data_IF_900548868375
#
_entry.id   IF_900548868375
#
_cell.length_a   1.000
_cell.length_b   1.000
_cell.length_c   1.000
_cell.angle_alpha   90.00
_cell.angle_beta   90.00
_cell.angle_gamma   90.00
#
_symmetry.space_group_name_H-M   'P 1'
#
loop_
_entity.id
_entity.type
_entity.pdbx_description
1 polymer ?
#
# COMPACT_ATOMS: atom_id res chain seq x y z
N UNK A 1 7.25 -25.67 -27.51
CA UNK A 1 7.44 -23.99 -28.05
C UNK A 1 6.38 -23.28 -26.94
N UNK A 2 7.40 -22.98 -26.13
CA UNK A 2 7.12 -22.06 -25.04
C UNK A 2 6.87 -20.69 -25.44
N UNK A 3 5.79 -19.55 -25.40
CA UNK A 3 5.49 -18.44 -25.63
C UNK A 3 6.10 -17.80 -24.46
N UNK A 4 7.25 -17.11 -25.37
CA UNK A 4 7.97 -15.67 -24.62
C UNK A 4 7.09 -14.32 -23.62
N UNK A 5 6.59 -14.26 -23.01
CA UNK A 5 5.50 -13.16 -22.59
C UNK A 5 6.54 -12.06 -22.73
N UNK A 6 6.39 -11.14 -23.53
CA UNK A 6 7.32 -9.86 -23.66
C UNK A 6 6.60 -8.79 -22.43
N UNK A 7 7.66 -8.72 -21.40
CA UNK A 7 7.59 -7.41 -20.47
C UNK A 7 6.75 -6.10 -20.99
N UNK A 8 6.22 -5.43 -20.37
CA UNK A 8 5.50 -4.19 -20.79
C UNK A 8 6.55 -3.24 -21.15
N UNK A 9 7.07 -2.10 -22.36
CA UNK A 9 7.92 -1.43 -22.46
C UNK A 9 8.80 -0.37 -21.05
N UNK A 10 7.77 -0.16 -20.31
CA UNK A 10 8.16 0.63 -19.02
C UNK A 10 8.82 -0.10 -18.34
N UNK A 11 8.51 -1.46 -17.99
CA UNK A 11 8.68 -2.36 -17.09
C UNK A 11 10.36 -2.81 -17.62
N UNK A 12 10.69 -3.12 -19.10
CA UNK A 12 11.77 -3.48 -19.02
C UNK A 12 12.74 -2.89 -19.41
N UNK A 13 12.62 -0.82 -19.41
CA UNK A 13 13.82 0.11 -19.20
C UNK A 13 13.97 0.01 -17.99
N UNK A 14 12.87 -0.24 -16.95
CA UNK A 14 13.26 -0.10 -15.60
C UNK A 14 14.13 -1.28 -15.28
N UNK A 15 14.11 -2.52 -15.49
CA UNK A 15 14.37 -3.57 -15.43
C UNK A 15 16.06 -3.55 -15.70
N UNK A 16 16.12 -2.99 -17.24
CA UNK A 16 17.42 -2.99 -17.79
C UNK A 16 18.24 -1.82 -17.33
N UNK A 17 17.68 -0.53 -16.62
CA UNK A 17 18.55 0.20 -15.33
C UNK A 17 18.84 -0.75 -14.45
N UNK A 18 17.92 -1.56 -14.02
CA UNK A 18 18.27 -2.25 -12.94
C UNK A 18 19.68 -3.30 -12.58
N UNK A 19 19.60 -3.87 -14.16
CA UNK A 19 20.04 -4.88 -14.21
C UNK A 19 22.07 -4.33 -14.94
N UNK A 20 21.62 -2.90 -15.81
CA UNK A 20 23.11 -2.08 -15.79
C UNK A 20 24.25 -2.37 -14.27
N UNK A 21 23.09 -2.07 -13.24
CA UNK A 21 23.84 -2.18 -11.96
C UNK A 21 24.72 -3.39 -11.73
N UNK A 22 23.84 -4.40 -12.27
CA UNK A 22 24.33 -5.79 -11.62
C UNK A 22 25.80 -6.47 -12.25
N UNK A 23 26.58 -5.93 -13.39
CA UNK A 23 27.92 -6.00 -13.57
C UNK A 23 29.06 -5.30 -12.53
N UNK A 24 28.61 -4.71 -11.99
CA UNK A 24 29.50 -4.15 -11.16
C UNK A 24 29.46 -5.16 -9.55
N UNK A 25 30.68 -6.48 -9.28
CA UNK A 25 30.68 -6.99 -8.44
C UNK A 25 30.04 -6.73 -7.34
N UNK A 26 29.51 -7.80 -6.42
CA UNK A 26 28.83 -7.25 -4.99
C UNK A 26 29.42 -6.62 -3.82
N UNK A 27 29.95 -5.42 -3.87
CA UNK A 27 30.35 -4.59 -2.84
C UNK A 27 29.54 -3.10 -2.41
N UNK A 28 30.57 -2.39 -2.42
CA UNK A 28 29.66 -1.03 -1.64
C UNK A 28 28.84 -0.44 -2.64
N UNK A 29 28.83 -1.12 -3.98
CA UNK A 29 27.56 -0.53 -4.70
C UNK A 29 26.58 -0.86 -4.53
N UNK A 30 25.85 -2.33 -3.76
CA UNK A 30 24.64 -2.84 -3.29
C UNK A 30 24.13 -1.79 -2.02
N UNK A 31 25.30 -1.74 -1.09
CA UNK A 31 25.05 -1.03 -0.15
C UNK A 31 24.58 0.44 -0.73
N UNK A 32 25.15 0.86 -1.43
CA UNK A 32 24.85 2.11 -2.16
C UNK A 32 23.47 2.21 -3.08
N UNK A 33 22.62 1.28 -3.57
CA UNK A 33 21.51 0.78 -4.61
C UNK A 33 20.53 0.88 -3.09
N UNK A 34 20.87 -0.38 -2.41
CA UNK A 34 19.59 -0.47 -0.96
C UNK A 34 19.49 1.44 -0.44
N UNK A 35 20.80 1.87 -0.30
CA UNK A 35 20.75 3.27 0.02
C UNK A 35 20.00 4.18 -0.37
N UNK A 36 20.23 3.60 -1.94
CA UNK A 36 19.66 4.62 -3.11
C UNK A 36 18.46 4.45 -2.91
N UNK A 37 17.76 3.54 -2.98
CA UNK A 37 16.30 2.82 -3.06
C UNK A 37 15.67 3.53 -1.74
N UNK A 38 16.35 3.56 -0.41
CA UNK A 38 15.84 3.60 1.10
C UNK A 38 15.98 5.88 1.27
N UNK A 39 16.56 6.19 0.60
CA UNK A 39 16.93 7.92 0.17
C UNK A 39 15.91 8.45 -0.58
N UNK A 40 15.84 7.24 -1.34
CA UNK A 40 14.17 7.63 -2.48
C UNK A 40 13.52 7.98 -1.62
N UNK A 41 12.59 7.22 -0.52
CA UNK A 41 11.76 6.99 0.42
C UNK A 41 12.14 7.33 1.51
N UNK A 42 12.72 9.06 1.81
CA UNK A 42 12.84 9.03 2.90
C UNK A 42 12.47 9.28 4.58
N UNK A 43 12.05 9.02 5.24
CA UNK A 43 11.36 9.03 6.50
C UNK A 43 12.03 8.24 7.63
N UNK A 44 12.94 7.62 8.10
CA UNK A 44 14.29 7.61 9.01
C UNK A 44 15.32 7.47 8.38
N UNK A 45 16.44 8.46 8.51
CA UNK A 45 18.02 7.80 7.93
C UNK A 45 18.35 6.81 9.36
N UNK A 46 17.62 6.24 10.74
CA UNK A 46 18.09 4.95 10.80
C UNK A 46 17.66 3.88 10.50
N UNK A 47 16.04 3.78 9.57
CA UNK A 47 16.07 2.87 9.05
C UNK A 47 16.42 2.23 7.83
N UNK A 48 17.35 3.48 7.12
CA UNK A 48 18.38 3.12 6.17
C UNK A 48 19.58 2.71 5.97
N UNK A 49 19.96 2.70 7.68
CA UNK A 49 21.00 2.18 7.87
C UNK A 49 20.95 1.08 8.58
N UNK A 50 19.77 0.11 9.33
CA UNK A 50 19.62 -1.01 9.92
C UNK A 50 19.23 -1.80 9.22
N UNK A 51 18.33 -1.27 7.76
CA UNK A 51 18.15 -2.72 6.78
C UNK A 51 19.44 -3.02 6.14
N UNK A 52 20.27 -2.71 5.37
CA UNK A 52 21.62 -2.74 4.61
C UNK A 52 22.09 -4.02 6.07
N UNK A 53 22.21 -3.51 7.19
CA UNK A 53 22.94 -4.44 8.46
C UNK A 53 21.92 -6.06 8.94
N UNK A 54 20.66 -5.53 8.82
CA UNK A 54 19.77 -6.98 9.12
C UNK A 54 19.59 -7.64 7.80
N UNK A 55 19.28 -7.16 7.08
CA UNK A 55 19.61 -8.15 4.97
C UNK A 55 21.06 -8.50 5.55
N UNK A 56 22.18 -8.24 5.77
CA UNK A 56 23.81 -8.56 5.72
C UNK A 56 23.49 -9.82 6.66
N UNK A 57 23.25 -9.15 8.12
CA UNK A 57 23.39 -10.72 8.85
C UNK A 57 22.16 -11.89 8.69
N UNK A 58 21.10 -11.62 8.07
CA UNK A 58 20.43 -12.37 7.67
C UNK A 58 21.00 -13.80 6.51
N UNK A 59 21.81 -12.47 5.47
CA UNK A 59 22.70 -13.21 4.47
C UNK A 59 23.68 -14.12 4.90
N UNK A 60 24.49 -13.55 6.13
CA UNK A 60 25.50 -14.01 6.76
C UNK A 60 25.36 -15.54 7.55
N UNK A 61 24.08 -15.33 8.49
CA UNK A 61 23.39 -16.81 9.21
C UNK A 61 22.76 -17.27 8.03
N UNK A 62 22.49 -17.59 6.87
CA UNK A 62 22.01 -18.61 5.52
C UNK A 62 23.62 -19.20 4.46
N UNK A 63 25.02 -18.38 5.01
CA UNK A 63 25.75 -18.96 4.42
C UNK A 63 25.79 -19.09 3.14
N UNK A 64 24.84 -18.32 2.17
CA UNK A 64 25.04 -18.08 0.83
C UNK A 64 25.28 -16.55 0.30
N UNK A 65 26.20 -16.98 -0.86
CA UNK A 65 27.05 -15.72 -1.91
C UNK A 65 25.48 -15.01 -2.42
N UNK A 66 25.38 -13.50 -1.66
CA UNK A 66 24.67 -12.59 -2.00
C UNK A 66 24.09 -12.59 -3.31
N UNK A 67 25.20 -12.98 -5.02
CA UNK A 67 24.77 -12.99 -5.94
C UNK A 67 23.67 -14.48 -6.28
N UNK A 68 23.88 -15.33 -5.55
CA UNK A 68 22.88 -16.10 -5.94
C UNK A 68 21.90 -16.81 -5.01
N UNK A 69 21.63 -15.83 -3.87
CA UNK A 69 20.53 -15.77 -3.27
C UNK A 69 19.24 -15.19 -3.47
N UNK A 70 18.15 -16.41 -3.62
CA UNK A 70 16.82 -16.09 -3.87
C UNK A 70 16.00 -14.81 -3.97
N UNK A 71 15.82 -14.34 -4.42
CA UNK A 71 15.06 -12.68 -4.40
C UNK A 71 13.87 -12.76 -3.74
N UNK A 72 12.88 -14.30 -3.79
CA UNK A 72 12.21 -13.66 -2.98
C UNK A 72 11.87 -13.79 -1.20
N UNK A 73 12.89 -14.29 -0.66
CA UNK A 73 13.20 -14.50 0.68
C UNK A 73 14.00 -13.12 0.53
N UNK A 74 14.31 -12.28 0.21
CA UNK A 74 14.90 -10.92 0.29
C UNK A 74 13.51 -10.26 0.10
N UNK A 75 12.97 -10.12 -0.95
CA UNK A 75 11.43 -9.38 -0.82
C UNK A 75 10.67 -9.32 0.13
N UNK A 76 10.69 -10.96 0.76
CA UNK A 76 10.12 -11.02 2.35
C UNK A 76 10.05 -10.58 3.62
N UNK A 77 11.51 -10.87 3.34
CA UNK A 77 11.96 -10.23 4.75
C UNK A 77 12.28 -8.54 4.46
N UNK A 78 12.29 -7.79 3.24
CA UNK A 78 12.49 -6.35 3.61
C UNK A 78 10.48 -6.13 3.66
N UNK A 79 10.04 -6.47 3.25
CA UNK A 79 8.08 -6.40 3.12
C UNK A 79 8.25 -6.84 4.45
N UNK A 80 8.48 -7.36 5.03
CA UNK A 80 8.36 -7.79 6.59
C UNK A 80 8.89 -7.16 7.68
N UNK A 81 10.38 -6.80 7.17
CA UNK A 81 10.36 -5.51 8.15
C UNK A 81 9.61 -4.03 7.82
N UNK A 82 9.70 -3.81 6.88
CA UNK A 82 8.96 -2.36 6.65
C UNK A 82 7.73 -2.66 7.10
N UNK A 83 6.54 -3.31 6.87
CA UNK A 83 5.72 -4.22 7.72
C UNK A 83 5.88 -3.85 8.95
N UNK A 84 6.57 -4.21 9.91
CA UNK A 84 6.86 -3.89 11.19
C UNK A 84 7.15 -2.21 11.30
N UNK A 85 8.05 -1.79 10.75
CA UNK A 85 8.54 -0.36 10.89
C UNK A 85 7.13 0.40 10.63
N UNK A 86 6.10 0.24 10.06
CA UNK A 86 4.97 0.37 9.47
C UNK A 86 3.90 0.21 11.18
N UNK A 87 4.34 -1.08 11.61
CA UNK A 87 3.17 -0.90 13.19
C UNK A 87 3.53 -0.12 13.96
N UNK A 88 5.01 0.70 14.07
CA UNK A 88 5.24 1.77 14.79
C UNK A 88 4.47 3.44 14.85
N UNK A 89 4.05 3.51 15.74
CA UNK A 89 2.89 4.87 16.01
C UNK A 89 4.17 5.71 15.42
N UNK A 90 3.13 6.28 14.37
CA UNK A 90 3.53 7.56 14.07
C UNK A 90 4.08 8.43 14.79
N UNK A 91 4.96 9.61 15.21
CA UNK A 91 4.94 10.25 16.04
C UNK A 91 4.73 11.66 14.85
N UNK A 92 5.11 12.11 13.84
CA UNK A 92 4.46 13.49 13.56
C UNK A 92 3.02 13.49 12.99
N UNK A 93 3.04 15.11 12.95
CA UNK A 93 1.33 15.15 12.75
C UNK A 93 0.99 15.73 11.68
N UNK A 94 1.46 14.98 10.53
CA UNK A 94 1.47 15.23 9.57
C UNK A 94 -0.43 14.93 8.95
N UNK A 95 -0.83 15.73 8.11
CA UNK A 95 -1.95 15.98 7.50
C UNK A 95 -2.07 16.12 6.31
N UNK A 96 -2.87 16.24 5.40
CA UNK A 96 -2.68 16.38 3.62
C UNK A 96 -4.59 17.11 3.68
N UNK A 97 -4.41 17.41 2.24
CA UNK A 97 -5.94 18.27 2.30
C UNK A 97 -6.94 17.31 1.90
N UNK A 98 -8.03 17.03 2.76
CA UNK A 98 -9.12 16.26 2.08
C UNK A 98 -9.53 16.75 0.52
N UNK A 99 -9.58 15.80 -0.08
CA UNK A 99 -10.38 15.73 -1.22
C UNK A 99 -11.96 15.51 -1.96
N UNK A 100 -12.29 14.26 -0.59
CA UNK A 100 -13.73 13.95 -0.87
C UNK A 100 -14.46 14.23 0.76
N UNK A 101 -15.51 14.77 0.59
CA UNK A 101 -16.51 14.96 1.62
C UNK A 101 -16.91 13.24 1.89
N UNK A 102 -16.96 13.47 3.49
CA UNK A 102 -17.43 12.65 4.19
C UNK A 102 -18.76 11.84 3.27
N UNK A 103 -19.43 10.78 2.67
CA UNK A 103 -20.22 9.92 2.45
C UNK A 103 -21.36 9.26 3.15
N UNK A 104 -22.33 8.98 2.84
CA UNK A 104 -22.84 8.09 3.74
C UNK A 104 -24.19 8.42 3.34
N UNK A 105 -24.32 6.80 3.11
CA UNK A 105 -25.32 5.42 2.41
C UNK A 105 -26.61 4.94 3.01
N UNK A 106 -28.15 5.02 3.15
CA UNK A 106 -28.59 4.42 3.97
C UNK A 106 -29.35 3.09 2.98
N UNK A 107 -28.71 2.08 3.90
CA UNK A 107 -30.02 0.93 3.79
C UNK A 107 -31.02 0.94 4.80
N UNK A 108 -32.36 -0.19 4.56
CA UNK A 108 -33.37 -0.39 5.88
C UNK A 108 -32.88 -0.70 7.19
N UNK A 109 -31.89 -1.21 7.59
CA UNK A 109 -30.85 -1.68 8.56
C UNK A 109 -29.77 -1.37 8.62
N UNK A 110 -29.17 -0.49 7.80
CA UNK A 110 -27.25 -0.61 7.97
C UNK A 110 -27.31 0.62 7.24
N UNK A 111 -26.22 1.28 7.55
CA UNK A 111 -25.25 2.65 7.06
C UNK A 111 -24.20 2.22 6.77
N UNK A 112 -23.61 2.60 5.19
CA UNK A 112 -22.36 2.70 4.98
C UNK A 112 -21.76 4.26 4.88
N UNK A 113 -20.99 4.48 5.66
CA UNK A 113 -20.03 6.06 5.27
C UNK A 113 -18.48 5.84 4.60
N UNK A 114 -17.81 6.65 4.03
CA UNK A 114 -16.52 6.65 3.40
C UNK A 114 -16.26 7.93 3.98
N UNK A 115 -15.10 7.68 4.39
CA UNK A 115 -14.21 8.95 4.96
C UNK A 115 -13.07 8.81 4.54
N UNK A 116 -12.84 10.08 3.97
CA UNK A 116 -11.21 9.95 3.57
C UNK A 116 -9.62 10.05 4.69
N UNK A 117 -9.13 9.34 4.59
CA UNK A 117 -8.06 9.16 5.43
C UNK A 117 -6.88 10.51 5.81
N UNK A 118 -6.79 11.64 6.59
CA UNK A 118 -6.18 12.68 5.96
C UNK A 118 -4.46 12.75 6.88
N UNK A 119 -4.16 11.79 7.51
CA UNK A 119 -3.29 11.79 8.21
C UNK A 119 -2.73 10.42 8.85
N UNK A 120 -1.29 10.41 8.84
CA UNK A 120 -0.52 9.19 9.14
C UNK A 120 -1.11 7.96 10.35
N UNK A 121 -1.09 8.80 11.12
CA UNK A 121 -2.02 8.47 12.52
C UNK A 121 -3.11 7.38 12.05
N UNK A 122 -4.29 8.48 10.94
CA UNK A 122 -5.27 7.63 10.50
C UNK A 122 -5.18 6.28 9.37
N UNK A 123 -4.08 6.55 8.43
CA UNK A 123 -3.79 5.32 8.36
C UNK A 123 -3.01 4.26 8.76
N UNK A 124 -2.38 4.60 9.98
CA UNK A 124 -1.74 3.30 11.04
C UNK A 124 -3.22 2.92 11.26
N UNK A 125 -3.80 3.22 12.12
CA UNK A 125 -5.13 2.80 12.72
C UNK A 125 -5.96 1.84 11.62
N UNK A 126 -5.95 2.74 10.93
CA UNK A 126 -6.45 1.67 9.94
C UNK A 126 -6.13 0.48 9.36
N UNK A 127 -4.62 0.58 9.24
CA UNK A 127 -3.85 -0.42 8.74
C UNK A 127 -3.79 -1.68 10.56
N UNK A 128 -3.99 -1.08 11.48
CA UNK A 128 -4.26 -2.18 12.08
C UNK A 128 -5.55 -2.74 12.37
N UNK A 129 -6.38 -1.61 12.25
CA UNK A 129 -8.10 -2.57 12.28
C UNK A 129 -8.27 -3.72 10.59
N UNK A 130 -7.83 -3.31 9.77
CA UNK A 130 -7.57 -4.40 8.54
C UNK A 130 -6.46 -5.53 8.47
N UNK A 131 -5.33 -4.73 9.36
CA UNK A 131 -4.37 -6.24 9.23
C UNK A 131 -3.90 -5.74 7.54
N UNK A 132 -3.54 -4.41 7.12
CA UNK A 132 -3.23 -4.44 5.96
C UNK A 132 -1.80 -3.20 6.07
N UNK A 133 -1.37 -2.96 4.61
CA UNK A 133 -0.07 -2.51 4.95
C UNK A 133 -0.88 -0.98 4.24
N UNK A 134 -2.10 -0.40 4.48
CA UNK A 134 -2.48 1.00 4.13
C UNK A 134 -1.35 2.26 4.61
N UNK A 135 -0.77 1.57 5.87
CA UNK A 135 -0.01 3.01 6.25
C UNK A 135 1.10 3.72 5.76
N UNK A 136 1.39 2.58 4.31
CA UNK A 136 2.85 3.01 3.42
C UNK A 136 2.48 4.36 2.45
N UNK A 137 1.01 4.44 1.72
CA UNK A 137 0.59 4.99 1.06
C UNK A 137 1.07 6.68 1.82
N UNK A 138 0.82 6.79 3.22
CA UNK A 138 1.29 8.58 3.63
C UNK A 138 1.87 9.33 2.71
N UNK A 139 3.05 8.35 2.11
CA UNK A 139 4.10 9.47 1.20
C UNK A 139 2.97 9.52 -0.09
N UNK A 140 2.34 9.07 -0.56
CA UNK A 140 1.76 9.10 -1.87
C UNK A 140 0.65 10.15 -1.59
N UNK A 141 -0.39 10.37 -0.16
CA UNK A 141 -1.20 10.69 0.05
C UNK A 141 -0.53 12.32 0.57
N UNK A 142 0.61 12.70 0.92
CA UNK A 142 1.21 14.11 1.25
C UNK A 142 1.34 14.64 -0.09
N UNK A 143 1.74 13.55 -1.38
CA UNK A 143 2.55 13.98 -2.38
C UNK A 143 1.43 14.78 -3.03
N UNK A 144 -0.21 14.21 -2.71
CA UNK A 144 -0.99 14.54 -3.63
C UNK A 144 -1.85 13.73 -4.56
N UNK A 145 -0.76 12.82 -4.57
CA UNK A 145 -0.88 11.61 -6.06
C UNK A 145 -1.88 10.48 -5.52
N UNK A 146 -2.60 10.18 -4.60
CA UNK A 146 -3.56 9.29 -4.05
C UNK A 146 -4.25 9.90 -2.80
N UNK A 147 -5.68 9.05 -2.59
CA UNK A 147 -6.15 9.40 -1.65
C UNK A 147 -6.98 8.40 -0.90
N UNK A 148 -6.73 7.66 0.14
CA UNK A 148 -7.60 6.52 0.94
C UNK A 148 -8.78 6.93 0.84
N UNK A 149 -9.52 5.88 1.25
CA UNK A 149 -10.63 6.08 2.10
C UNK A 149 -11.24 4.76 2.67
N UNK A 150 -11.73 5.51 4.23
CA UNK A 150 -12.11 3.59 4.82
C UNK A 150 -13.42 3.70 4.99
N UNK A 151 -14.32 2.73 4.15
CA UNK A 151 -16.24 2.54 3.78
C UNK A 151 -16.08 1.84 5.16
N UNK A 152 -16.98 2.25 5.58
CA UNK A 152 -17.51 1.61 6.85
C UNK A 152 -18.59 1.17 7.30
N UNK A 153 -19.01 0.46 7.48
CA UNK A 153 -20.89 -0.52 7.24
C UNK A 153 -21.05 -0.42 9.09
N UNK A 154 -22.08 0.04 9.34
CA UNK A 154 -22.73 0.05 10.29
C UNK A 154 -24.15 -0.39 10.52
N UNK A 155 -24.32 -1.12 11.68
CA UNK A 155 -25.73 -1.37 11.95
C UNK A 155 -26.59 -0.23 12.74
N UNK A 156 -28.00 -0.43 12.23
CA UNK A 156 -28.92 1.04 12.52
C UNK A 156 -28.46 1.55 13.64
N UNK A 157 -28.41 3.15 13.80
CA UNK A 157 -28.27 3.76 15.01
C UNK A 157 -29.30 3.53 16.14
N UNK A 158 -30.52 2.80 15.99
CA UNK A 158 -31.59 2.60 16.98
C UNK A 158 -30.94 1.05 17.36
N UNK A 159 -30.12 0.29 17.06
CA UNK A 159 -29.34 -0.65 17.50
C UNK A 159 -27.79 -0.69 18.12
N UNK A 160 -28.06 0.92 18.50
CA UNK A 160 -26.54 1.21 18.84
C UNK A 160 -25.24 1.27 17.76
N UNK A 161 -25.50 0.99 16.80
CA UNK A 161 -24.51 1.29 15.69
C UNK A 161 -23.23 0.29 15.58
N UNK A 162 -23.47 -0.50 15.94
CA UNK A 162 -21.76 -1.16 15.67
C UNK A 162 -21.22 -1.74 14.17
N UNK A 163 -19.98 -1.16 14.02
CA UNK A 163 -19.21 -1.71 12.82
C UNK A 163 -18.85 -2.99 12.56
N UNK A 164 -19.75 -3.35 11.31
CA UNK A 164 -19.42 -4.85 10.69
C UNK A 164 -19.07 -5.36 10.05
N UNK A 165 -18.45 -4.05 9.18
CA UNK A 165 -17.55 -4.55 8.00
C UNK A 165 -16.75 -3.22 7.75
N UNK A 166 -15.44 -3.21 6.94
CA UNK A 166 -14.78 -1.99 6.48
C UNK A 166 -14.10 -2.52 5.76
N UNK A 167 -13.81 -1.15 4.38
CA UNK A 167 -12.83 -1.63 3.51
C UNK A 167 -12.04 -0.17 3.14
N UNK A 168 -10.93 -0.68 2.89
CA UNK A 168 -9.86 0.60 2.36
C UNK A 168 -10.05 0.53 0.84
N UNK A 169 -10.32 1.78 0.71
CA UNK A 169 -10.56 1.98 -1.08
C UNK A 169 -9.32 3.04 -1.51
N UNK A 170 -8.45 3.15 -2.89
CA UNK A 170 -7.34 4.08 -3.25
C UNK A 170 -8.05 4.24 -4.50
N UNK A 171 -7.51 5.95 -4.43
CA UNK A 171 -8.24 6.36 -5.79
C UNK A 171 -6.70 7.37 -5.96
N UNK A 172 -6.24 6.89 -7.59
CA UNK A 172 -5.33 7.39 -7.94
C UNK A 172 -6.13 8.92 -8.62
N UNK A 173 -5.25 9.82 -8.34
CA UNK A 173 -5.56 11.15 -9.22
C UNK A 173 -5.70 11.47 -10.32
N UNK A 174 -4.28 10.45 -10.71
CA UNK A 174 -4.31 10.82 -12.25
C UNK A 174 -5.17 10.28 -13.46
N UNK A 175 -5.51 9.36 -12.71
CA UNK A 175 -6.46 8.25 -13.71
C UNK A 175 -7.58 8.60 -13.47
N UNK A 176 -7.82 9.41 -11.92
CA UNK A 176 -9.33 9.71 -11.26
C UNK A 176 -9.83 8.40 -11.75
N UNK A 177 -9.65 7.36 -10.54
CA UNK A 177 -10.36 6.19 -10.75
C UNK A 177 -9.99 5.34 -9.30
N UNK A 178 -10.82 4.58 -9.04
CA UNK A 178 -10.58 3.89 -7.92
C UNK A 178 -9.56 2.72 -8.79
N UNK A 179 -8.43 2.11 -7.82
CA UNK A 179 -7.40 1.40 -8.38
C UNK A 179 -6.98 0.18 -7.42
N UNK A 180 -7.88 0.19 -6.06
CA UNK A 180 -7.51 -0.51 -5.22
C UNK A 180 -8.77 -0.93 -4.57
N UNK A 181 -9.09 -1.77 -4.43
CA UNK A 181 -10.30 -1.71 -2.89
C UNK A 181 -10.25 -3.32 -2.17
N UNK A 182 -9.97 -3.02 -0.82
CA UNK A 182 -9.30 -4.31 0.46
C UNK A 182 -10.29 -4.35 1.49
N UNK A 183 -10.33 -5.31 1.85
CA UNK A 183 -11.03 -5.97 3.12
C UNK A 183 -10.11 -6.23 3.81
N UNK A 184 -10.32 -6.60 5.31
CA UNK A 184 -9.05 -7.29 6.09
C UNK A 184 -8.57 -8.25 5.74
N UNK A 185 -7.24 -8.55 6.21
CA UNK A 185 -6.28 -8.96 5.26
C UNK A 185 -6.29 -8.71 4.19
N UNK A 186 -6.58 -7.98 3.44
CA UNK A 186 -6.67 -8.05 1.78
C UNK A 186 -7.49 -8.77 1.40
N UNK A 187 -8.54 -9.25 1.38
CA UNK A 187 -9.14 -9.89 1.06
C UNK A 187 -10.18 -9.12 0.28
N UNK A 188 -10.78 -9.85 -0.75
CA UNK A 188 -11.95 -8.92 -1.65
C UNK A 188 -13.21 -9.04 -1.31
N UNK A 189 -13.27 -7.71 -1.72
CA UNK A 189 -14.72 -7.06 -0.84
C UNK A 189 -15.83 -7.86 -1.29
N UNK A 190 -17.17 -8.16 -1.04
CA UNK A 190 -18.16 -8.62 -1.39
C UNK A 190 -19.35 -7.99 -2.76
N UNK A 191 -20.25 -8.53 -3.64
CA UNK A 191 -20.33 -8.26 -4.39
C UNK A 191 -21.14 -7.24 -3.70
N UNK A 192 -21.81 -6.97 -2.69
CA UNK A 192 -22.53 -5.84 -2.04
C UNK A 192 -21.80 -4.48 -1.47
N UNK A 193 -20.27 -4.83 -1.29
CA UNK A 193 -19.91 -4.29 -0.78
C UNK A 193 -19.03 -3.11 -1.96
N UNK A 194 -18.77 -3.85 -2.99
CA UNK A 194 -18.02 -3.50 -4.51
C UNK A 194 -19.38 -2.30 -5.00
N UNK A 195 -20.95 -2.69 -5.15
CA UNK A 195 -21.83 -2.22 -5.10
C UNK A 195 -21.82 -0.49 -4.56
N UNK A 196 -21.58 -0.56 -3.06
CA UNK A 196 -21.54 0.62 -2.72
C UNK A 196 -20.34 1.52 -3.29
N UNK A 197 -19.28 1.10 -3.20
CA UNK A 197 -17.85 1.84 -4.16
C UNK A 197 -18.37 2.74 -5.11
N UNK A 198 -18.97 1.30 -5.80
CA UNK A 198 -19.11 1.85 -7.38
C UNK A 198 -20.52 3.29 -7.34
N UNK A 199 -21.08 2.86 -6.10
CA UNK A 199 -22.32 4.23 -5.83
C UNK A 199 -21.16 5.49 -5.66
N UNK A 200 -20.55 5.13 -4.56
CA UNK A 200 -19.75 6.22 -4.13
C UNK A 200 -18.93 6.94 -5.57
N UNK A 201 -17.80 6.12 -5.97
CA UNK A 201 -17.62 6.92 -7.03
C UNK A 201 -18.04 7.35 -8.55
N UNK A 202 -19.75 6.84 -8.25
CA UNK A 202 -20.53 7.60 -9.57
C UNK A 202 -20.89 9.14 -9.17
N UNK A 203 -21.27 9.27 -7.56
CA UNK A 203 -21.36 10.43 -6.97
C UNK A 203 -20.29 11.58 -7.39
N UNK A 204 -18.92 10.81 -7.01
CA UNK A 204 -17.40 11.67 -7.10
C UNK A 204 -17.03 12.02 -8.49
N UNK A 205 -18.11 11.68 -9.35
CA UNK A 205 -17.80 10.88 -11.17
C UNK A 205 -15.82 10.10 -11.20
N UNK A 206 -15.88 9.45 -10.35
CA UNK A 206 -14.53 8.33 -10.23
C UNK A 206 -14.47 7.37 -11.73
N UNK A 207 -14.18 6.61 -12.53
CA UNK A 207 -14.15 5.35 -12.84
C UNK A 207 -13.54 4.76 -11.92
N UNK A 208 -14.31 2.92 -11.58
CA UNK A 208 -13.57 1.80 -11.38
C UNK A 208 -12.43 1.42 -12.14
N UNK A 209 -11.63 1.03 -11.72
CA UNK A 209 -10.48 0.06 -12.63
C UNK A 209 -10.81 -1.50 -12.62
N UNK A 210 -11.01 -2.28 -13.62
CA UNK A 210 -11.05 -3.22 -13.67
C UNK A 210 -10.61 -4.07 -12.93
N UNK A 211 -8.86 -4.11 -12.70
CA UNK A 211 -8.12 -4.87 -12.10
C UNK A 211 -8.10 -4.19 -10.39
N UNK A 212 -9.26 -3.59 -10.19
CA UNK A 212 -9.75 -2.89 -8.91
C UNK A 212 -10.03 -4.33 -7.52
N UNK A 213 -10.91 -5.47 -8.35
CA UNK A 213 -10.92 -6.33 -7.75
C UNK A 213 -10.47 -7.31 -8.46
N UNK A 214 -8.95 -7.60 -8.52
CA UNK A 214 -8.49 -8.57 -9.44
C UNK A 214 -7.41 -8.71 -8.75
N UNK A 215 -6.34 -10.23 -8.48
CA UNK A 215 -4.51 -9.86 -8.40
C UNK A 215 -4.00 -9.72 -9.72
#
# INVERSE_FOLDING_TARGET
>A
MSETHSLKPGLRSRLLRLLWYTDLGFGESWFNMVRGICRAFPRSAKVVDILPESLHAWMVDLGGDPATAPVEPMIHFATSYYRELLLLKPKSKDRWQRRFSDWVHRYRFARVEAVELVTRKELWNEGQAQNNCVASYAYDCLGKGTSILSFRWMTDPIAGGEEYARLTVEVDHASRAVVQVRAKKNVMPSLHEQKAVRLWAQVHRLSVAQDSYVW
#
